data_IF_756122139374
#
_entry.id   IF_756122139374
#
_cell.length_a   1.000
_cell.length_b   1.000
_cell.length_c   1.000
_cell.angle_alpha   90.00
_cell.angle_beta   90.00
_cell.angle_gamma   90.00
#
_symmetry.space_group_name_H-M   'P 1'
#
loop_
_entity.id
_entity.type
_entity.pdbx_description
1 polymer ?
#
# COMPACT_ATOMS: atom_id res chain seq x y z
N UNK A 1 -10.03 25.95 -40.64
CA UNK A 1 -9.30 26.03 -39.27
C UNK A 1 -9.75 26.22 -38.04
N UNK A 2 -9.28 24.70 -37.41
CA UNK A 2 -9.78 24.49 -36.41
C UNK A 2 -8.83 24.87 -35.51
N UNK A 3 -9.47 25.74 -34.31
CA UNK A 3 -8.92 26.39 -33.36
C UNK A 3 -8.35 25.26 -31.84
N UNK A 4 -7.74 25.08 -32.01
CA UNK A 4 -7.08 24.19 -30.92
C UNK A 4 -7.73 24.69 -29.42
N UNK A 5 -8.95 24.39 -28.87
CA UNK A 5 -8.59 24.97 -27.33
C UNK A 5 -8.02 24.18 -26.30
N UNK A 6 -6.88 25.66 -26.29
CA UNK A 6 -6.09 25.83 -25.28
C UNK A 6 -6.60 25.49 -23.98
N UNK A 7 -6.29 24.13 -23.26
CA UNK A 7 -6.88 23.65 -21.83
C UNK A 7 -6.12 24.43 -20.91
N UNK A 8 -6.90 24.74 -20.46
CA UNK A 8 -6.48 26.32 -19.23
C UNK A 8 -5.93 25.35 -18.40
N UNK A 9 -4.58 25.58 -17.84
CA UNK A 9 -4.12 24.52 -16.68
C UNK A 9 -4.51 24.96 -15.43
N UNK A 10 -4.90 23.80 -14.88
CA UNK A 10 -5.60 24.17 -13.18
C UNK A 10 -4.60 24.72 -12.58
N UNK A 11 -5.03 25.48 -11.71
CA UNK A 11 -4.72 26.42 -10.52
C UNK A 11 -4.40 25.12 -9.60
N UNK A 12 -2.94 25.36 -8.96
CA UNK A 12 -2.69 24.40 -7.57
C UNK A 12 -3.50 23.71 -6.50
N UNK A 13 -4.43 24.82 -6.37
CA UNK A 13 -5.57 25.06 -5.56
C UNK A 13 -6.70 24.17 -6.22
N UNK A 14 -6.89 24.56 -7.31
CA UNK A 14 -7.81 23.40 -7.94
C UNK A 14 -7.83 21.68 -8.22
N UNK A 15 -6.15 22.00 -8.14
CA UNK A 15 -5.32 20.65 -8.40
C UNK A 15 -6.08 19.87 -7.22
N UNK A 16 -5.64 20.51 -5.96
CA UNK A 16 -5.73 20.04 -5.15
C UNK A 16 -7.00 19.73 -4.04
N UNK A 17 -8.03 20.14 -4.68
CA UNK A 17 -9.47 20.07 -4.29
C UNK A 17 -9.91 18.81 -5.07
N UNK A 18 -9.45 18.35 -5.67
CA UNK A 18 -9.42 17.12 -7.08
C UNK A 18 -9.23 16.10 -5.91
N UNK A 19 -7.91 16.01 -5.44
CA UNK A 19 -7.54 14.76 -4.64
C UNK A 19 -8.00 14.17 -3.43
N UNK A 20 -9.37 14.82 -2.84
CA UNK A 20 -10.02 14.49 -2.04
C UNK A 20 -10.93 13.49 -2.26
N UNK A 21 -11.70 13.56 -3.70
CA UNK A 21 -12.43 12.81 -4.50
C UNK A 21 -11.50 11.81 -4.81
N UNK A 22 -10.48 12.21 -5.67
CA UNK A 22 -9.41 10.87 -5.99
C UNK A 22 -9.34 9.66 -4.41
N UNK A 23 -8.87 10.44 -3.69
CA UNK A 23 -8.41 9.43 -2.54
C UNK A 23 -9.80 8.69 -1.91
N UNK A 24 -11.21 9.32 -1.86
CA UNK A 24 -12.04 8.42 -1.50
C UNK A 24 -12.15 7.47 -2.57
N UNK A 25 -12.04 7.88 -3.94
CA UNK A 25 -12.02 6.57 -4.71
C UNK A 25 -11.01 5.80 -4.56
N UNK A 26 -9.71 5.97 -4.62
CA UNK A 26 -9.03 5.24 -4.18
C UNK A 26 -9.25 3.71 -2.73
N UNK A 27 -9.51 5.01 -1.61
CA UNK A 27 -9.69 4.42 -0.84
C UNK A 27 -10.70 2.53 -1.05
N UNK A 28 -12.12 3.27 -1.43
CA UNK A 28 -13.36 2.25 -2.00
C UNK A 28 -12.67 1.09 -3.03
N UNK A 29 -11.79 1.30 -3.71
CA UNK A 29 -11.05 0.80 -4.39
C UNK A 29 -10.16 -0.43 -3.93
N UNK A 30 -9.29 -0.04 -3.18
CA UNK A 30 -8.84 -0.94 -2.25
C UNK A 30 -9.60 -1.79 -1.53
N UNK A 31 -10.64 -0.88 -0.43
CA UNK A 31 -12.01 -1.97 0.14
C UNK A 31 -12.66 -2.91 -0.33
N UNK A 32 -12.89 -2.28 -1.46
CA UNK A 32 -13.40 -3.85 -2.29
C UNK A 32 -12.27 -4.71 -2.72
N UNK A 33 -11.34 -3.94 -3.12
CA UNK A 33 -10.55 -5.60 -3.69
C UNK A 33 -9.74 -6.19 -2.17
N UNK A 34 -9.75 -5.52 -0.89
CA UNK A 34 -9.65 -6.38 0.24
C UNK A 34 -10.73 -7.39 0.67
N UNK A 35 -11.98 -7.10 0.84
CA UNK A 35 -13.10 -8.12 0.87
C UNK A 35 -13.25 -8.88 -0.64
N UNK A 36 -12.97 -8.84 -1.77
CA UNK A 36 -12.96 -9.49 -2.93
C UNK A 36 -11.89 -10.79 -2.80
N UNK A 37 -10.49 -10.04 -2.26
CA UNK A 37 -9.81 -10.82 -2.02
C UNK A 37 -9.70 -11.57 -1.03
N UNK A 38 -10.14 -11.50 0.42
CA UNK A 38 -10.26 -12.00 1.72
C UNK A 38 -11.91 -13.26 1.37
N UNK A 39 -12.79 -12.80 0.60
CA UNK A 39 -13.78 -13.56 0.01
C UNK A 39 -12.96 -15.24 -1.04
N UNK A 40 -12.38 -14.59 -1.73
CA UNK A 40 -12.33 -15.78 -2.63
C UNK A 40 -10.95 -16.32 -1.67
N UNK A 41 -10.17 -15.79 -1.06
CA UNK A 41 -9.33 -16.59 -0.17
C UNK A 41 -10.20 -17.74 0.78
N UNK A 42 -11.41 -17.42 1.36
CA UNK A 42 -11.95 -18.31 2.45
C UNK A 42 -12.82 -19.17 1.48
N UNK A 43 -13.34 -19.15 0.49
CA UNK A 43 -14.42 -19.61 -0.56
C UNK A 43 -13.46 -20.95 -1.07
N UNK A 44 -12.13 -20.50 -1.38
CA UNK A 44 -11.47 -21.60 -1.59
C UNK A 44 -10.73 -22.25 -0.99
N UNK A 45 -10.82 -22.46 0.85
CA UNK A 45 -9.72 -22.27 1.53
C UNK A 45 -8.52 -22.48 1.05
N UNK A 46 -8.08 -21.42 0.77
CA UNK A 46 -6.85 -21.47 -0.08
C UNK A 46 -5.98 -20.69 1.02
N UNK A 47 -4.84 -21.17 1.95
CA UNK A 47 -4.08 -20.51 2.32
C UNK A 47 -2.31 -20.19 1.72
N UNK A 48 -2.20 -19.53 1.59
CA UNK A 48 -0.65 -18.91 0.75
C UNK A 48 0.30 -18.87 2.11
N UNK A 49 0.62 -20.06 2.15
CA UNK A 49 1.91 -20.32 3.48
C UNK A 49 3.60 -19.91 2.86
N UNK A 50 3.89 -18.89 2.95
CA UNK A 50 5.41 -18.65 2.92
C UNK A 50 6.34 -19.29 4.02
N UNK A 51 7.74 -20.30 4.10
CA UNK A 51 8.59 -20.14 4.92
C UNK A 51 9.66 -19.57 4.78
N UNK A 52 9.39 -18.78 6.44
CA UNK A 52 10.74 -18.00 6.47
C UNK A 52 11.75 -19.04 7.26
N UNK A 53 12.85 -19.02 6.27
CA UNK A 53 14.36 -19.63 6.38
C UNK A 53 15.10 -19.13 6.67
N UNK A 54 16.22 -19.61 7.78
CA UNK A 54 17.62 -18.62 7.61
C UNK A 54 18.61 -19.57 7.55
N UNK A 55 19.48 -19.45 6.75
CA UNK A 55 20.27 -20.12 6.46
C UNK A 55 21.41 -19.73 6.83
N UNK A 56 22.63 -21.02 7.79
CA UNK A 56 24.05 -20.71 8.15
C UNK A 56 25.02 -21.76 7.84
N UNK A 57 26.19 -20.44 7.17
CA UNK A 57 27.42 -21.48 6.76
C UNK A 57 27.72 -22.23 7.59
N UNK A 58 28.05 -23.54 7.30
CA UNK A 58 28.24 -24.65 8.27
C UNK A 58 29.67 -24.88 8.60
N UNK A 59 30.46 -24.30 7.62
CA UNK A 59 31.96 -24.84 7.39
C UNK A 59 32.69 -23.73 6.98
N UNK A 60 33.85 -23.61 7.75
CA UNK A 60 34.62 -22.36 7.73
C UNK A 60 34.71 -21.25 6.83
N UNK A 61 34.85 -20.05 6.69
CA UNK A 61 35.05 -18.83 5.89
C UNK A 61 35.91 -19.66 4.48
N UNK A 62 35.58 -19.01 3.28
CA UNK A 62 36.11 -19.57 2.10
C UNK A 62 36.02 -20.94 1.92
N UNK A 63 35.65 -21.99 2.27
CA UNK A 63 35.12 -23.26 2.23
C UNK A 63 33.77 -23.59 1.53
N UNK A 64 33.64 -23.99 0.36
CA UNK A 64 32.16 -23.84 0.00
C UNK A 64 31.47 -25.42 1.04
N UNK A 65 30.58 -24.78 2.05
CA UNK A 65 29.81 -26.07 2.41
C UNK A 65 27.93 -25.80 2.14
N UNK A 66 27.78 -26.77 2.03
CA UNK A 66 26.09 -26.61 2.20
C UNK A 66 25.92 -25.83 3.29
N UNK A 67 24.56 -24.72 2.81
CA UNK A 67 23.88 -24.61 3.71
C UNK A 67 23.02 -25.51 4.59
N UNK A 68 23.26 -24.61 6.32
CA UNK A 68 21.90 -25.54 7.09
C UNK A 68 21.09 -24.47 7.11
N UNK A 69 19.57 -25.03 6.77
CA UNK A 69 18.48 -24.09 6.31
C UNK A 69 17.46 -24.55 7.22
N UNK A 70 17.60 -23.73 8.17
CA UNK A 70 16.33 -23.73 9.47
C UNK A 70 14.99 -22.59 8.73
N UNK A 71 13.94 -23.44 8.87
CA UNK A 71 12.48 -23.34 8.89
C UNK A 71 12.33 -22.40 10.20
N UNK A 72 12.26 -21.05 10.24
CA UNK A 72 11.22 -20.41 11.90
C UNK A 72 10.18 -20.70 11.80
N UNK A 73 9.08 -20.41 11.03
CA UNK A 73 7.77 -20.29 10.55
C UNK A 73 7.33 -20.11 9.57
N UNK A 74 5.90 -20.32 9.19
CA UNK A 74 5.29 -19.35 8.10
C UNK A 74 4.33 -18.34 8.07
N UNK A 75 4.68 -17.79 7.19
CA UNK A 75 3.87 -16.42 6.72
C UNK A 75 2.54 -16.71 6.03
N UNK A 76 1.37 -16.20 6.23
CA UNK A 76 0.14 -16.34 5.72
C UNK A 76 0.69 -14.73 4.39
N UNK A 77 0.77 -15.11 3.10
CA UNK A 77 0.82 -14.41 2.54
C UNK A 77 -0.33 -13.77 1.84
N UNK A 78 -1.18 -14.24 1.68
CA UNK A 78 -2.88 -14.23 1.50
C UNK A 78 -3.48 -13.36 2.46
N UNK A 79 -3.05 -13.33 3.96
CA UNK A 79 -3.95 -12.95 4.91
C UNK A 79 -3.11 -10.96 5.04
N UNK A 80 -1.59 -11.07 4.91
CA UNK A 80 -0.77 -9.94 4.84
C UNK A 80 -1.25 -9.01 3.73
N UNK A 81 -1.13 -9.52 2.31
CA UNK A 81 -1.85 -8.91 1.53
C UNK A 81 -3.70 -8.14 1.82
N UNK A 82 -4.00 -9.05 1.86
CA UNK A 82 -5.61 -8.23 2.57
C UNK A 82 -5.66 -7.13 3.53
N UNK A 83 -5.02 -7.66 4.54
CA UNK A 83 -4.03 -6.50 5.70
C UNK A 83 -3.75 -5.14 4.95
N UNK A 84 -2.75 -5.54 4.00
CA UNK A 84 -2.00 -4.29 3.18
C UNK A 84 -2.92 -3.53 2.47
N UNK A 85 -4.03 -4.09 1.66
CA UNK A 85 -5.10 -3.35 1.06
C UNK A 85 -6.26 -2.85 1.92
N UNK A 86 -6.39 -3.57 3.20
CA UNK A 86 -7.37 -2.49 4.16
C UNK A 86 -6.84 -1.50 4.82
N UNK A 87 -5.43 -1.12 5.08
CA UNK A 87 -4.50 -0.24 5.90
C UNK A 87 -4.64 0.70 4.71
N UNK A 88 -4.56 0.84 3.48
CA UNK A 88 -3.92 1.63 2.15
C UNK A 88 -5.33 1.90 1.83
N UNK A 89 -6.42 1.45 2.26
CA UNK A 89 -7.93 1.90 2.20
C UNK A 89 -8.22 2.97 3.38
N UNK A 90 -8.23 2.17 4.73
CA UNK A 90 -7.77 3.07 5.89
C UNK A 90 -7.33 4.32 6.02
N UNK A 91 -6.06 4.46 5.17
CA UNK A 91 -5.39 6.09 5.52
C UNK A 91 -5.80 6.49 4.51
N UNK A 92 -6.23 6.47 3.16
CA UNK A 92 -6.64 6.71 1.89
C UNK A 92 -8.42 7.94 2.67
N UNK A 93 -9.12 6.87 3.59
CA UNK A 93 -10.09 7.74 4.28
C UNK A 93 -9.88 8.88 5.27
N UNK A 94 -8.57 8.12 6.16
CA UNK A 94 -8.14 9.27 7.10
C UNK A 94 -7.84 10.64 6.54
N UNK A 95 -7.06 10.68 4.83
CA UNK A 95 -6.32 11.61 4.04
C UNK A 95 -7.36 12.42 3.83
N UNK A 96 -8.65 11.71 3.49
CA UNK A 96 -10.28 12.20 2.82
C UNK A 96 -11.01 12.76 4.07
N UNK A 97 -10.56 12.78 5.07
CA UNK A 97 -11.82 13.60 6.34
C UNK A 97 -11.16 14.77 6.20
N UNK A 98 -12.28 15.38 6.82
CA UNK A 98 -12.24 17.35 7.19
C UNK A 98 -11.29 17.35 8.15
N UNK A 99 -10.85 16.94 9.16
CA UNK A 99 -9.69 16.36 10.47
C UNK A 99 -8.10 16.53 9.57
N UNK A 100 -8.47 15.86 8.36
CA UNK A 100 -7.09 15.79 8.30
C UNK A 100 -6.51 16.18 6.86
N UNK A 101 -7.54 16.26 5.87
CA UNK A 101 -7.61 16.79 4.52
C UNK A 101 -6.81 18.23 4.82
N UNK A 102 -7.01 19.23 5.55
CA UNK A 102 -5.98 20.18 5.61
C UNK A 102 -4.96 19.93 5.95
N UNK A 103 -4.11 19.59 6.95
CA UNK A 103 -3.02 18.93 7.03
C UNK A 103 -2.01 18.45 6.10
N UNK A 104 -2.59 17.44 5.21
CA UNK A 104 -2.46 16.57 3.75
C UNK A 104 -2.33 17.59 2.79
N UNK A 105 -3.13 18.77 2.52
CA UNK A 105 -3.08 19.92 1.75
C UNK A 105 -1.55 20.59 2.03
N UNK A 106 -1.37 21.00 3.05
CA UNK A 106 -0.40 21.64 3.62
C UNK A 106 0.89 20.99 3.56
N UNK A 107 1.34 19.72 3.71
CA UNK A 107 1.87 19.03 3.81
C UNK A 107 2.41 19.08 1.87
N UNK A 108 1.85 18.35 1.12
CA UNK A 108 1.42 18.12 -0.12
C UNK A 108 2.43 19.80 -0.82
N UNK A 109 1.85 20.99 -0.16
CA UNK A 109 2.61 21.99 -1.10
C UNK A 109 3.96 22.50 0.26
N UNK A 110 4.07 21.80 0.15
CA UNK A 110 6.00 21.56 0.70
C UNK A 110 6.71 20.26 0.64
N UNK A 111 5.90 19.44 -1.05
CA UNK A 111 6.41 18.25 -1.19
C UNK A 111 6.44 17.21 0.21
N UNK A 112 5.79 17.50 0.80
CA UNK A 112 5.98 16.17 2.08
C UNK A 112 4.69 15.68 2.25
N UNK A 113 4.69 14.11 1.71
CA UNK A 113 3.66 13.41 2.38
C UNK A 113 3.60 12.19 3.54
N UNK A 114 3.41 12.77 4.51
CA UNK A 114 3.69 12.33 6.00
C UNK A 114 2.95 11.26 6.21
N UNK A 115 1.76 11.12 6.07
CA UNK A 115 0.62 9.94 5.75
C UNK A 115 0.98 8.83 5.06
N UNK A 116 2.01 9.03 4.16
CA UNK A 116 2.48 7.96 3.10
C UNK A 116 3.40 7.28 3.52
N UNK A 117 4.44 8.48 4.35
CA UNK A 117 5.17 7.35 5.01
C UNK A 117 5.15 7.01 6.34
N UNK A 118 4.10 7.10 7.23
CA UNK A 118 3.53 6.19 8.35
C UNK A 118 2.84 5.03 7.39
N UNK A 119 1.93 5.18 6.39
CA UNK A 119 1.20 4.02 5.99
C UNK A 119 2.49 2.92 5.46
N UNK A 120 3.74 3.42 4.79
CA UNK A 120 4.25 2.33 4.10
C UNK A 120 5.57 2.09 6.14
N UNK A 121 5.72 2.64 6.35
CA UNK A 121 6.73 2.49 8.02
C UNK A 121 5.02 0.86 8.95
N UNK A 122 4.18 0.91 8.83
CA UNK A 122 3.60 0.00 9.58
C UNK A 122 3.52 -1.51 9.12
#
# INVERSE_FOLDING_TARGET
MMAKATKVAKTQDQQIAGLRRYNIGAGLLHLIQAIGFSFVLTMLDYQILFPVKIEYPTGPPGVASPADVVVLFDINIGAGIVGFLALSALFHFIISSPMFFERYKGGLKLNHNYFRWVEYSL
#
